data_IF_246522181183
#
_entry.id   IF_246522181183
#
_cell.length_a   1.000
_cell.length_b   1.000
_cell.length_c   1.000
_cell.angle_alpha   90.00
_cell.angle_beta   90.00
_cell.angle_gamma   90.00
#
_symmetry.space_group_name_H-M   'P 1'
#
loop_
_entity.id
_entity.type
_entity.pdbx_description
1 polymer ?
#
# COMPACT_ATOMS: atom_id res chain seq x y z
N UNK A 1 -16.86 4.69 -25.51
CA UNK A 1 -16.89 3.58 -24.33
C UNK A 1 -18.29 4.60 -23.33
N UNK A 2 -19.38 3.92 -23.07
CA UNK A 2 -20.83 4.87 -23.12
C UNK A 2 -20.64 5.51 -21.53
N UNK A 3 -21.14 6.53 -21.20
CA UNK A 3 -21.45 7.32 -20.01
C UNK A 3 -21.68 6.76 -18.43
N UNK A 4 -22.17 5.38 -18.48
CA UNK A 4 -22.49 4.39 -17.71
C UNK A 4 -21.21 3.94 -16.86
N UNK A 5 -20.27 3.71 -17.64
CA UNK A 5 -18.70 2.94 -17.15
C UNK A 5 -18.10 4.05 -16.96
N UNK A 6 -18.01 5.42 -16.76
CA UNK A 6 -17.20 6.24 -15.78
C UNK A 6 -17.98 6.87 -14.89
N UNK A 7 -19.47 6.88 -14.80
CA UNK A 7 -19.82 6.80 -13.61
C UNK A 7 -20.04 5.56 -12.52
N UNK A 8 -19.69 4.42 -13.02
CA UNK A 8 -19.19 3.24 -11.75
C UNK A 8 -17.86 3.50 -11.87
N UNK A 9 -17.10 3.80 -12.24
CA UNK A 9 -15.36 3.95 -12.09
C UNK A 9 -15.64 5.04 -11.19
N UNK A 10 -15.84 6.47 -11.45
CA UNK A 10 -16.20 7.56 -10.35
C UNK A 10 -17.12 6.84 -8.70
N UNK A 11 -17.50 6.02 -9.28
CA UNK A 11 -18.50 5.54 -8.14
C UNK A 11 -17.73 4.61 -6.87
N UNK A 12 -17.08 3.33 -7.60
CA UNK A 12 -16.22 2.66 -7.07
C UNK A 12 -14.83 4.08 -6.59
N UNK A 13 -14.30 4.77 -7.32
CA UNK A 13 -12.66 5.42 -6.58
C UNK A 13 -13.18 6.48 -5.77
N UNK A 14 -14.63 7.19 -5.22
CA UNK A 14 -15.28 7.79 -4.84
C UNK A 14 -15.80 6.80 -3.03
N UNK A 15 -15.70 5.55 -3.21
CA UNK A 15 -15.87 5.30 -2.06
C UNK A 15 -14.45 4.91 -0.99
N UNK A 16 -14.25 6.25 -0.23
CA UNK A 16 -13.21 6.41 0.28
C UNK A 16 -13.26 5.10 1.60
N UNK A 17 -12.33 4.40 1.81
CA UNK A 17 -12.52 3.63 2.65
C UNK A 17 -12.28 4.13 4.38
N UNK A 18 -12.63 4.14 5.34
CA UNK A 18 -13.05 4.94 6.29
C UNK A 18 -11.96 5.39 7.09
N UNK A 19 -11.40 6.32 6.69
CA UNK A 19 -10.23 7.10 7.08
C UNK A 19 -9.54 7.40 8.41
N UNK A 20 -11.31 7.00 9.43
CA UNK A 20 -11.06 7.34 10.59
C UNK A 20 -9.96 6.46 11.69
N UNK A 21 -9.64 5.35 10.90
CA UNK A 21 -8.49 4.42 11.61
C UNK A 21 -7.23 4.86 11.63
N UNK A 22 -7.22 5.21 9.79
CA UNK A 22 -5.99 6.17 9.97
C UNK A 22 -5.32 7.50 10.41
N UNK A 23 -6.54 8.22 10.78
CA UNK A 23 -6.36 8.84 12.07
C UNK A 23 -5.67 8.95 13.24
N UNK A 24 -6.05 8.01 13.88
CA UNK A 24 -5.72 7.08 15.06
C UNK A 24 -4.55 6.36 15.17
N UNK A 25 -4.05 6.14 13.88
CA UNK A 25 -2.91 5.14 13.79
C UNK A 25 -1.85 6.20 14.01
N UNK A 26 -2.35 7.05 13.45
CA UNK A 26 -1.28 8.62 13.47
C UNK A 26 -1.35 9.52 14.73
N UNK A 27 -2.12 9.55 15.64
CA UNK A 27 -2.49 9.65 16.70
C UNK A 27 -1.60 8.92 17.54
N UNK A 28 -1.52 7.81 17.65
CA UNK A 28 -0.99 6.75 18.74
C UNK A 28 0.71 7.12 18.59
N UNK A 29 1.14 7.54 17.56
CA UNK A 29 2.30 8.11 17.34
C UNK A 29 2.78 9.71 18.12
N UNK A 30 1.59 10.23 18.35
CA UNK A 30 1.68 11.49 19.19
C UNK A 30 2.59 11.20 20.69
N UNK A 31 1.61 10.19 21.45
CA UNK A 31 2.16 10.39 22.77
C UNK A 31 3.17 9.42 23.70
N UNK A 32 3.67 9.00 22.00
CA UNK A 32 4.70 7.64 22.83
C UNK A 32 6.30 8.52 23.24
N UNK A 33 6.87 8.46 24.66
CA UNK A 33 8.01 8.68 24.75
C UNK A 33 8.60 7.31 25.00
N UNK A 34 9.61 6.60 24.86
CA UNK A 34 10.64 5.57 24.40
C UNK A 34 10.55 4.55 26.18
N UNK A 35 9.47 3.54 25.85
CA UNK A 35 9.30 3.03 26.83
C UNK A 35 10.86 1.92 27.35
N UNK A 36 11.28 2.07 28.71
CA UNK A 36 12.56 1.61 28.74
C UNK A 36 12.96 0.46 28.88
N UNK A 37 13.52 -0.32 28.03
CA UNK A 37 14.01 -2.01 28.17
C UNK A 37 14.31 -3.02 29.29
N UNK A 38 13.26 -3.76 29.66
CA UNK A 38 12.85 -4.69 30.42
C UNK A 38 11.58 -4.89 30.74
N UNK A 39 10.93 -5.60 31.08
CA UNK A 39 10.84 -7.04 31.37
C UNK A 39 9.80 -8.01 30.81
N UNK A 40 10.83 -9.68 30.58
CA UNK A 40 9.60 -10.85 30.03
C UNK A 40 8.48 -11.34 30.53
N UNK A 41 8.08 -11.80 30.44
CA UNK A 41 7.19 -13.01 30.64
C UNK A 41 5.92 -12.45 31.28
N UNK A 42 5.03 -12.90 29.94
CA UNK A 42 3.88 -13.83 30.60
C UNK A 42 2.85 -14.38 29.45
N UNK A 43 3.29 -15.51 28.61
CA UNK A 43 2.67 -15.74 27.54
C UNK A 43 1.57 -17.11 28.02
N UNK A 44 0.75 -17.51 27.60
CA UNK A 44 -0.57 -18.66 27.41
C UNK A 44 -1.88 -18.05 27.63
N UNK A 45 -2.27 -17.95 26.08
CA UNK A 45 -2.80 -19.01 25.21
C UNK A 45 -3.32 -18.88 24.49
N UNK A 46 -1.99 -19.25 23.15
CA UNK A 46 -2.45 -18.96 21.45
C UNK A 46 -1.58 -19.92 20.69
N UNK A 47 -0.18 -20.15 21.29
CA UNK A 47 0.86 -20.14 20.29
C UNK A 47 1.02 -22.08 19.47
N UNK A 48 -0.12 -22.66 20.14
CA UNK A 48 -0.20 -24.22 19.64
C UNK A 48 -0.66 -24.37 18.20
N UNK A 49 -1.23 -23.54 17.16
CA UNK A 49 -1.26 -23.36 16.10
C UNK A 49 -0.43 -23.25 14.78
N UNK A 50 -0.15 -22.56 14.98
CA UNK A 50 1.04 -21.52 13.81
C UNK A 50 2.41 -21.99 14.22
N UNK A 51 2.52 -22.87 15.14
CA UNK A 51 4.46 -23.56 15.22
C UNK A 51 3.77 -24.54 14.13
N UNK A 52 3.19 -25.28 14.10
CA UNK A 52 2.34 -26.63 13.06
C UNK A 52 2.96 -26.17 10.99
N UNK A 53 2.47 -24.70 10.95
CA UNK A 53 2.51 -24.31 10.34
C UNK A 53 3.65 -23.59 9.23
N UNK A 54 4.78 -23.46 9.98
CA UNK A 54 5.79 -22.82 9.46
C UNK A 54 7.05 -24.15 9.55
N UNK A 55 6.89 -24.97 10.09
CA UNK A 55 7.53 -26.16 9.88
C UNK A 55 7.37 -26.73 8.22
N UNK A 56 6.59 -26.29 7.27
CA UNK A 56 6.21 -27.08 6.40
C UNK A 56 6.86 -26.21 5.20
N UNK A 57 7.87 -25.76 5.19
CA UNK A 57 8.41 -24.78 3.76
C UNK A 57 9.47 -25.79 3.91
N UNK A 58 9.39 -26.17 2.87
CA UNK A 58 9.89 -27.76 2.54
C UNK A 58 11.78 -27.33 2.23
N UNK A 59 12.33 -28.11 3.16
CA UNK A 59 13.73 -28.68 2.80
C UNK A 59 14.13 -28.36 1.72
N UNK A 60 15.09 -28.21 1.99
CA UNK A 60 16.43 -28.71 1.43
C UNK A 60 17.62 -28.41 3.04
N UNK A 61 18.39 -30.13 3.16
CA UNK A 61 18.66 -30.10 4.47
C UNK A 61 20.01 -29.96 4.22
N UNK A 62 21.08 -28.96 3.45
CA UNK A 62 22.30 -28.99 3.56
C UNK A 62 23.51 -27.79 3.39
N UNK A 63 22.68 -26.58 3.66
CA UNK A 63 23.26 -25.09 3.88
C UNK A 63 23.07 -24.38 5.52
N UNK A 64 22.41 -25.23 6.54
CA UNK A 64 21.96 -24.79 7.89
C UNK A 64 23.24 -24.54 8.82
N UNK A 65 24.56 -25.07 8.17
CA UNK A 65 25.70 -25.15 8.87
C UNK A 65 26.24 -24.39 8.73
N UNK A 66 26.59 -22.82 8.04
CA UNK A 66 26.93 -21.70 7.83
C UNK A 66 26.71 -20.48 8.03
N UNK A 67 26.05 -20.57 9.34
CA UNK A 67 25.58 -18.94 9.59
C UNK A 67 25.89 -18.54 11.21
N UNK A 68 27.41 -18.99 10.95
CA UNK A 68 28.41 -18.53 12.03
C UNK A 68 28.87 -17.20 12.00
N UNK A 69 28.73 -16.21 12.90
CA UNK A 69 29.25 -14.88 12.45
C UNK A 69 28.51 -14.18 11.69
N UNK A 70 27.74 -13.53 11.54
CA UNK A 70 26.71 -12.16 10.87
C UNK A 70 26.63 -11.30 12.23
N UNK A 71 26.79 -10.34 12.96
CA UNK A 71 26.26 -9.52 13.79
C UNK A 71 25.08 -9.17 13.49
N UNK A 72 24.35 -8.37 14.24
CA UNK A 72 22.93 -8.21 13.87
C UNK A 72 22.02 -8.64 13.04
N UNK A 73 21.68 -9.93 13.30
CA UNK A 73 19.81 -9.92 12.83
C UNK A 73 19.29 -8.66 13.17
N UNK A 74 18.68 -7.39 13.22
CA UNK A 74 18.13 -6.74 13.03
C UNK A 74 16.30 -7.65 13.55
N UNK A 75 15.66 -7.26 13.89
CA UNK A 75 14.27 -7.50 13.93
C UNK A 75 13.60 -7.19 12.67
N UNK A 76 13.80 -8.71 12.06
CA UNK A 76 13.12 -8.57 10.83
C UNK A 76 11.34 -8.70 10.93
N UNK A 77 10.74 -7.61 10.27
CA UNK A 77 9.79 -7.34 10.25
C UNK A 77 8.86 -8.69 9.47
N UNK A 78 7.65 -9.25 10.07
CA UNK A 78 7.37 -10.32 9.03
C UNK A 78 5.83 -9.43 8.63
N UNK A 79 5.41 -10.07 7.25
CA UNK A 79 3.79 -9.84 6.71
C UNK A 79 3.81 -11.10 6.39
N UNK A 80 2.85 -11.78 7.26
CA UNK A 80 1.52 -13.29 6.83
C UNK A 80 0.35 -12.93 6.44
N UNK A 81 -0.50 -13.59 5.82
CA UNK A 81 -1.79 -13.35 5.97
C UNK A 81 -2.48 -13.92 6.96
N UNK A 82 -3.69 -13.16 7.85
CA UNK A 82 -4.13 -13.08 8.91
C UNK A 82 -5.22 -13.65 8.44
N UNK A 83 -6.15 -13.35 7.58
CA UNK A 83 -7.39 -13.76 7.20
C UNK A 83 -7.79 -13.77 5.95
N UNK A 84 -7.80 -14.85 5.32
CA UNK A 84 -8.32 -15.39 3.62
C UNK A 84 -9.30 -15.71 3.52
N UNK A 85 -10.36 -14.56 2.69
CA UNK A 85 -11.55 -15.02 2.21
C UNK A 85 -11.75 -15.84 0.54
N UNK A 86 -12.37 -16.70 0.85
CA UNK A 86 -12.90 -17.19 -0.83
C UNK A 86 -14.41 -17.81 -0.99
N UNK A 87 -15.20 -16.40 -2.09
CA UNK A 87 -16.33 -16.61 -2.09
C UNK A 87 -16.63 -17.95 -2.84
N UNK A 88 -18.21 -19.02 -2.56
CA UNK A 88 -18.66 -19.65 -3.63
C UNK A 88 -19.49 -18.94 -4.80
N UNK A 89 -19.60 -17.95 -4.50
CA UNK A 89 -20.64 -17.18 -5.00
C UNK A 89 -19.86 -15.82 -5.58
N UNK A 90 -19.79 -16.01 -7.02
CA UNK A 90 -18.53 -14.88 -7.66
C UNK A 90 -17.16 -15.22 -7.11
N UNK A 91 -16.26 -14.46 -7.85
CA UNK A 91 -14.99 -15.15 -7.58
C UNK A 91 -14.12 -13.67 -6.76
N UNK A 92 -14.40 -13.95 -5.70
CA UNK A 92 -13.52 -13.51 -4.49
C UNK A 92 -12.29 -14.10 -3.83
N UNK A 93 -11.05 -13.47 -3.64
CA UNK A 93 -10.01 -13.68 -3.39
C UNK A 93 -9.19 -12.54 -2.40
N UNK A 94 -10.02 -12.24 -1.44
CA UNK A 94 -9.41 -11.16 -0.06
C UNK A 94 -8.18 -12.13 1.14
N UNK A 95 -7.48 -11.63 0.76
CA UNK A 95 -6.03 -11.71 1.85
C UNK A 95 -5.68 -10.52 2.79
N UNK A 96 -5.76 -10.66 4.14
CA UNK A 96 -5.41 -9.64 4.62
C UNK A 96 -4.28 -9.47 5.26
N UNK A 97 -3.26 -8.94 5.29
CA UNK A 97 -2.53 -9.16 5.81
C UNK A 97 -2.27 -8.79 7.23
N UNK A 98 -1.32 -9.16 8.35
CA UNK A 98 -0.82 -8.97 9.67
C UNK A 98 0.62 -8.85 9.36
N UNK A 99 1.13 -7.50 10.12
CA UNK A 99 2.22 -7.13 10.34
C UNK A 99 3.15 -7.48 11.62
N UNK A 100 3.68 -8.08 12.12
CA UNK A 100 4.86 -8.12 13.46
C UNK A 100 6.43 -8.14 13.38
N UNK A 101 6.38 -7.26 14.30
CA UNK A 101 7.79 -6.79 14.57
C UNK A 101 8.35 -5.79 14.44
N UNK A 102 7.24 -4.66 14.09
CA UNK A 102 7.64 -3.48 14.51
C UNK A 102 8.34 -2.83 15.64
N UNK A 103 9.13 -1.77 15.84
CA UNK A 103 9.85 -1.42 16.66
C UNK A 103 8.64 -0.67 17.67
N UNK A 104 7.70 -0.08 17.42
CA UNK A 104 6.13 0.10 17.93
C UNK A 104 5.22 -0.92 18.08
N UNK A 105 5.02 -1.30 19.21
CA UNK A 105 3.50 -2.11 19.42
C UNK A 105 2.01 -1.35 19.46
N UNK A 106 2.53 -0.44 19.97
CA UNK A 106 0.74 0.44 19.57
C UNK A 106 1.10 0.93 18.28
N UNK A 107 1.34 0.80 17.46
CA UNK A 107 1.87 1.27 16.09
C UNK A 107 1.52 -0.23 15.35
N UNK A 108 2.09 -1.01 15.41
CA UNK A 108 1.85 -2.44 15.15
C UNK A 108 0.40 -2.95 15.37
N UNK A 109 -0.31 -2.84 16.36
CA UNK A 109 -1.63 -3.25 16.60
C UNK A 109 -2.50 -1.92 15.77
N UNK A 110 -2.30 -0.42 15.90
CA UNK A 110 -2.88 0.01 14.98
C UNK A 110 -2.98 0.04 12.94
N UNK A 111 -1.72 -0.57 12.78
CA UNK A 111 -1.48 -1.03 11.24
C UNK A 111 -2.41 -2.19 11.74
N UNK A 112 -2.27 -3.02 12.15
CA UNK A 112 -3.29 -4.46 12.31
C UNK A 112 -4.68 -4.06 12.24
N UNK A 113 -4.94 -3.23 12.73
CA UNK A 113 -6.26 -2.93 12.77
C UNK A 113 -6.88 -2.01 11.59
N UNK A 114 -6.33 -1.02 11.03
CA UNK A 114 -6.60 -0.86 9.34
C UNK A 114 -6.22 -1.76 8.50
N UNK A 115 -5.54 -2.84 8.70
CA UNK A 115 -5.59 -3.60 7.27
C UNK A 115 -6.81 -4.65 7.23
N UNK A 116 -6.70 -4.90 8.86
CA UNK A 116 -8.45 -5.60 8.95
C UNK A 116 -9.66 -4.73 8.93
N UNK A 117 -9.58 -3.64 8.72
CA UNK A 117 -10.70 -3.28 8.56
C UNK A 117 -11.04 -2.76 7.22
N UNK A 118 -9.85 -2.25 6.33
CA UNK A 118 -9.98 -2.21 4.76
C UNK A 118 -10.09 -3.33 3.92
N UNK A 119 -9.48 -4.61 4.46
CA UNK A 119 -10.04 -5.99 3.82
C UNK A 119 -11.78 -6.31 3.98
N UNK A 120 -11.77 -6.26 5.47
CA UNK A 120 -12.89 -5.95 5.57
C UNK A 120 -14.02 -4.96 4.76
N UNK A 121 -13.94 -3.87 4.66
CA UNK A 121 -14.69 -3.06 4.09
C UNK A 121 -14.24 -3.08 2.21
N UNK A 122 -13.42 -3.50 1.97
CA UNK A 122 -13.19 -4.22 0.60
C UNK A 122 -13.79 -5.71 0.06
N UNK A 123 -14.07 -6.37 0.87
CA UNK A 123 -14.78 -7.78 0.74
C UNK A 123 -16.48 -7.12 1.21
N UNK A 124 -16.96 -6.37 2.01
CA UNK A 124 -17.84 -6.08 2.47
C UNK A 124 -18.74 -5.17 0.91
N UNK A 125 -18.15 -4.29 0.62
CA UNK A 125 -18.25 -3.73 -0.89
C UNK A 125 -18.54 -4.44 -2.34
N UNK A 126 -17.50 -5.99 -1.82
CA UNK A 126 -18.04 -6.71 -3.44
C UNK A 126 -19.19 -7.54 -2.99
N UNK A 127 -19.57 -7.68 -1.25
CA UNK A 127 -20.69 -8.74 -1.14
C UNK A 127 -22.52 -7.71 -1.56
N UNK A 128 -21.60 -6.67 -1.28
CA UNK A 128 -23.07 -5.21 -1.56
C UNK A 128 -23.13 -5.44 -3.27
N UNK A 129 -22.04 -4.97 -3.69
CA UNK A 129 -22.33 -4.87 -5.26
C UNK A 129 -22.99 -6.07 -5.89
N UNK A 130 -22.41 -7.57 -5.30
CA UNK A 130 -23.02 -8.89 -6.07
C UNK A 130 -24.37 -8.99 -5.23
N UNK A 131 -24.93 -8.10 -4.53
CA UNK A 131 -26.39 -8.24 -3.99
C UNK A 131 -27.40 -7.69 -4.75
N UNK A 132 -26.92 -6.14 -5.11
CA UNK A 132 -27.39 -5.24 -5.85
C UNK A 132 -27.60 -5.76 -7.25
N UNK A 133 -26.58 -6.53 -8.05
CA UNK A 133 -27.02 -6.74 -9.02
C UNK A 133 -27.64 -8.16 -9.49
N UNK A 134 -27.60 -8.94 -8.53
CA UNK A 134 -28.59 -9.76 -8.27
C UNK A 134 -30.30 -9.20 -8.42
N UNK A 135 -30.66 -8.00 -7.42
CA UNK A 135 -31.67 -7.71 -7.49
C UNK A 135 -32.14 -7.29 -8.40
N UNK A 136 -31.24 -6.73 -9.49
CA UNK A 136 -31.80 -5.64 -10.73
C UNK A 136 -31.81 -7.23 -12.01
N UNK A 137 -30.63 -8.31 -11.82
CA UNK A 137 -30.68 -9.48 -12.76
C UNK A 137 -31.62 -10.43 -12.55
N UNK A 138 -31.77 -10.45 -11.71
CA UNK A 138 -32.92 -11.71 -10.55
C UNK A 138 -31.59 -12.78 -9.67
N UNK A 139 -31.98 -13.47 -9.03
CA UNK A 139 -31.43 -14.07 -8.39
C UNK A 139 -30.97 -15.75 -8.33
N UNK A 140 -30.75 -15.97 -10.14
CA UNK A 140 -30.42 -16.99 -10.62
C UNK A 140 -29.58 -16.15 -11.68
N UNK A 141 -28.89 -14.73 -11.74
CA UNK A 141 -28.08 -14.61 -12.79
C UNK A 141 -26.91 -14.81 -12.23
N UNK A 142 -26.02 -15.04 -13.16
CA UNK A 142 -24.39 -15.27 -13.32
C UNK A 142 -23.79 -13.78 -12.76
N UNK A 143 -22.92 -13.56 -11.75
CA UNK A 143 -22.39 -12.28 -11.48
C UNK A 143 -20.94 -12.50 -11.72
N UNK A 144 -20.73 -12.00 -13.23
CA UNK A 144 -19.77 -12.20 -13.82
C UNK A 144 -18.26 -10.61 -13.02
N UNK A 145 -18.52 -10.90 -12.03
CA UNK A 145 -17.57 -10.02 -11.15
C UNK A 145 -16.50 -10.67 -10.01
N UNK A 146 -15.17 -10.51 -9.96
CA UNK A 146 -14.42 -10.90 -8.62
C UNK A 146 -13.63 -9.47 -8.44
N UNK A 147 -12.67 -10.13 -7.32
CA UNK A 147 -12.27 -9.16 -6.58
C UNK A 147 -11.17 -10.08 -5.89
N UNK A 148 -9.63 -9.34 -5.54
CA UNK A 148 -8.27 -10.12 -5.13
C UNK A 148 -7.80 -9.08 -4.50
N UNK A 149 -7.11 -9.64 -3.42
CA UNK A 149 -6.10 -8.71 -2.51
C UNK A 149 -4.71 -9.66 -2.27
N UNK A 150 -3.45 -8.14 -2.45
CA UNK A 150 -2.33 -9.10 -2.75
C UNK A 150 -1.47 -8.01 -1.54
N UNK A 151 -0.71 -8.40 -1.64
CA UNK A 151 0.41 -7.46 -0.44
C UNK A 151 2.03 -8.09 -1.02
N UNK A 152 2.65 -7.25 -0.61
CA UNK A 152 4.27 -6.63 -1.18
C UNK A 152 4.85 -5.83 -0.24
N UNK A 153 5.89 -6.83 0.64
CA UNK A 153 7.23 -5.65 0.94
C UNK A 153 8.07 -5.08 -0.14
N UNK A 154 7.64 -3.70 0.08
CA UNK A 154 8.57 -3.00 -1.17
C UNK A 154 9.79 -2.22 0.05
N UNK A 155 9.88 -2.40 1.29
CA UNK A 155 11.44 -2.51 1.82
C UNK A 155 11.07 -2.98 3.46
N UNK A 156 11.93 -3.82 4.03
CA UNK A 156 12.49 -3.96 5.47
C UNK A 156 13.66 -3.88 5.75
N UNK A 157 14.15 -3.12 6.17
CA UNK A 157 15.68 -2.98 6.85
C UNK A 157 15.43 -2.06 8.19
N UNK A 158 16.38 -1.72 8.50
CA UNK A 158 16.61 -0.74 10.03
C UNK A 158 16.15 0.19 10.25
N UNK A 159 16.02 0.82 8.85
CA UNK A 159 15.57 2.58 8.71
C UNK A 159 13.64 2.45 8.44
N UNK A 160 13.69 1.57 7.45
CA UNK A 160 12.43 1.56 6.95
C UNK A 160 11.79 0.42 6.77
N UNK A 161 10.61 0.38 7.19
CA UNK A 161 9.33 -0.42 6.26
C UNK A 161 8.21 -0.27 5.68
N UNK A 162 8.08 -1.01 4.46
CA UNK A 162 7.28 0.14 3.59
C UNK A 162 6.19 -1.65 2.96
N UNK A 163 5.16 -1.92 3.46
CA UNK A 163 4.24 -1.96 2.79
C UNK A 163 3.65 -1.83 1.78
N UNK A 164 2.87 -2.62 0.84
CA UNK A 164 2.11 -2.15 -0.20
C UNK A 164 0.68 -3.18 0.03
N UNK A 165 -0.43 -2.88 -0.20
CA UNK A 165 -1.41 -3.93 -0.36
C UNK A 165 -2.18 -3.50 -1.16
N UNK A 166 -2.40 -4.29 -2.32
CA UNK A 166 -3.33 -3.95 -3.75
C UNK A 166 -4.75 -4.88 -3.61
N UNK A 167 -5.72 -3.70 -3.79
CA UNK A 167 -7.16 -4.38 -4.22
C UNK A 167 -7.14 -4.16 -5.68
N UNK A 168 -7.72 -5.74 -6.03
CA UNK A 168 -7.84 -5.62 -7.57
C UNK A 168 -9.43 -6.02 -7.67
N UNK A 169 -9.98 -5.54 -8.55
CA UNK A 169 -11.51 -5.77 -9.01
C UNK A 169 -11.23 -6.09 -10.58
N UNK A 170 -12.63 -6.66 -10.53
CA UNK A 170 -12.38 -7.32 -12.05
C UNK A 170 -14.39 -7.59 -12.48
N UNK A 171 -14.62 -7.34 -14.34
CA UNK A 171 -15.94 -7.45 -14.01
C UNK A 171 -16.05 -6.68 -15.58
N UNK A 172 -16.51 -6.12 -15.60
CA UNK A 172 -16.65 -5.24 -17.45
C UNK A 172 -15.45 -4.83 -17.67
N UNK A 173 -14.58 -4.30 -16.78
CA UNK A 173 -13.21 -4.19 -17.21
C UNK A 173 -12.54 -4.14 -15.78
N UNK A 174 -11.04 -4.41 -15.48
CA UNK A 174 -10.61 -4.19 -14.30
C UNK A 174 -9.60 -2.95 -14.10
N UNK A 175 -9.15 -2.94 -12.48
CA UNK A 175 -8.27 -2.02 -12.24
C UNK A 175 -8.18 -2.13 -10.56
N UNK A 176 -6.38 -1.87 -9.91
CA UNK A 176 -6.19 -1.72 -9.13
C UNK A 176 -5.99 -0.52 -8.20
N UNK A 177 -6.56 -0.95 -7.22
CA UNK A 177 -6.21 0.45 -6.26
C UNK A 177 -5.10 0.14 -4.90
N UNK A 178 -4.11 0.84 -4.39
CA UNK A 178 -3.23 0.50 -3.56
C UNK A 178 -3.00 1.64 -2.48
N UNK A 179 -2.97 0.21 -1.43
CA UNK A 179 -2.44 1.41 -0.11
C UNK A 179 -1.12 1.37 0.71
N UNK A 180 -0.44 2.16 1.16
CA UNK A 180 0.62 2.02 1.16
C UNK A 180 1.21 2.35 2.86
N UNK A 181 2.27 1.65 3.59
CA UNK A 181 2.06 1.57 4.74
C UNK A 181 3.64 1.97 5.23
N UNK A 182 4.09 2.67 5.63
CA UNK A 182 5.30 3.42 5.61
C UNK A 182 5.64 3.82 6.95
N UNK A 183 6.37 3.18 7.66
CA UNK A 183 6.85 3.09 8.82
C UNK A 183 8.56 3.34 9.12
N UNK A 184 9.27 4.34 10.05
CA UNK A 184 10.31 4.30 10.27
C UNK A 184 10.42 3.68 11.23
N UNK A 185 11.40 2.67 11.06
CA UNK A 185 12.01 1.98 12.13
C UNK A 185 12.60 2.25 13.46
N UNK A 186 13.47 3.38 13.09
CA UNK A 186 13.96 4.00 14.00
C UNK A 186 13.12 4.99 15.40
N UNK A 187 12.33 6.01 15.07
CA UNK A 187 11.25 6.42 15.53
C UNK A 187 10.16 5.59 16.16
N UNK A 188 9.90 4.84 15.04
CA UNK A 188 8.60 3.79 15.29
C UNK A 188 7.51 4.69 15.10
N UNK A 189 7.18 5.07 14.07
CA UNK A 189 5.84 6.51 13.55
C UNK A 189 6.18 5.94 12.12
N UNK A 190 4.27 6.41 11.62
CA UNK A 190 4.45 6.28 10.23
C UNK A 190 5.28 7.69 9.50
N UNK A 191 5.78 6.99 8.48
CA UNK A 191 5.86 8.11 8.04
C UNK A 191 4.64 8.56 6.84
N UNK A 192 4.44 9.80 6.82
CA UNK A 192 3.31 10.72 5.85
C UNK A 192 4.13 11.26 4.78
N UNK A 193 3.94 12.05 3.91
CA UNK A 193 4.74 12.35 2.47
C UNK A 193 5.20 13.57 3.41
N UNK A 194 4.33 14.50 4.22
CA UNK A 194 4.68 15.85 4.81
C UNK A 194 5.73 15.38 5.98
N UNK A 195 5.55 14.13 6.37
CA UNK A 195 6.48 14.23 8.14
C UNK A 195 7.85 13.95 7.03
N UNK A 196 8.40 13.62 5.40
CA UNK A 196 9.89 13.45 4.75
C UNK A 196 10.44 15.08 4.95
N UNK A 197 9.55 16.06 5.35
CA UNK A 197 9.84 17.27 4.85
C UNK A 197 10.14 18.50 5.87
N UNK A 198 11.10 19.44 5.81
CA UNK A 198 10.46 20.60 6.76
C UNK A 198 9.49 21.30 6.94
N UNK A 199 9.06 21.86 7.80
CA UNK A 199 7.81 22.45 8.15
C UNK A 199 8.07 23.82 7.00
N UNK A 200 6.94 23.57 6.03
CA UNK A 200 6.75 25.03 4.77
C UNK A 200 7.59 24.40 3.75
N UNK A 201 8.44 23.73 3.91
CA UNK A 201 9.04 23.37 2.89
C UNK A 201 8.13 22.85 1.46
N UNK A 202 8.68 23.56 0.12
CA UNK A 202 7.80 23.62 -0.85
C UNK A 202 8.09 22.25 -1.74
N UNK A 203 7.83 21.15 -1.16
CA UNK A 203 8.61 19.71 -1.59
C UNK A 203 7.41 19.18 -3.03
N UNK A 204 5.98 19.41 -2.88
CA UNK A 204 4.57 19.28 -3.52
C UNK A 204 5.40 19.79 -5.04
N UNK A 205 5.90 21.01 -4.95
CA UNK A 205 6.00 21.96 -6.28
C UNK A 205 7.30 21.26 -6.80
N UNK A 206 8.21 21.03 -6.14
CA UNK A 206 9.70 19.62 -6.62
C UNK A 206 9.03 18.69 -7.15
N UNK A 207 8.16 17.70 -6.25
CA UNK A 207 8.16 16.42 -6.88
C UNK A 207 6.96 16.52 -7.76
N UNK A 208 6.16 17.27 -7.59
CA UNK A 208 5.10 17.17 -9.69
C UNK A 208 6.03 17.98 -10.51
N UNK A 209 6.77 18.85 -10.59
CA UNK A 209 7.76 19.08 -11.74
C UNK A 209 8.18 18.18 -12.27
N UNK A 210 9.24 17.03 -11.17
CA UNK A 210 9.92 15.95 -11.16
C UNK A 210 9.14 15.04 -12.00
N UNK A 211 7.93 14.42 -11.81
CA UNK A 211 6.68 13.73 -12.06
C UNK A 211 6.12 14.03 -13.46
N UNK A 212 6.03 15.26 -13.67
CA UNK A 212 5.27 15.81 -14.98
C UNK A 212 6.65 15.56 -15.60
N UNK A 213 8.12 16.19 -16.09
CA UNK A 213 9.15 16.06 -16.60
C UNK A 213 9.53 14.21 -16.91
N UNK A 214 9.31 13.31 -15.95
CA UNK A 214 9.20 11.83 -16.29
C UNK A 214 8.14 11.35 -17.33
N UNK A 215 7.08 12.28 -16.95
CA UNK A 215 6.23 11.32 -17.72
C UNK A 215 6.14 11.72 -19.04
N UNK A 216 6.44 13.35 -19.41
CA UNK A 216 6.15 13.64 -20.80
C UNK A 216 7.59 13.13 -21.35
N UNK A 217 8.51 12.57 -20.42
CA UNK A 217 9.69 11.76 -21.22
C UNK A 217 9.10 10.56 -21.28
N UNK A 218 8.75 9.48 -21.02
CA UNK A 218 8.22 8.55 -21.13
C UNK A 218 7.43 8.42 -22.27
N UNK A 219 6.61 9.43 -22.75
CA UNK A 219 5.14 9.45 -23.66
C UNK A 219 5.77 10.29 -25.01
N UNK A 220 7.23 10.39 -24.69
CA UNK A 220 8.23 11.13 -25.76
C UNK A 220 9.08 9.45 -26.89
N UNK A 221 9.48 8.84 -25.68
CA UNK A 221 9.96 7.41 -25.89
C UNK A 221 9.48 6.58 -26.37
N UNK A 222 8.12 6.25 -25.96
CA UNK A 222 6.82 5.77 -26.77
C UNK A 222 6.65 5.88 -28.02
N UNK A 223 6.61 7.35 -28.24
CA UNK A 223 5.80 8.15 -29.21
C UNK A 223 4.23 7.76 -28.82
N UNK A 224 3.57 7.80 -27.76
CA UNK A 224 2.71 7.73 -27.70
C UNK A 224 2.21 8.24 -26.10
N UNK A 225 0.91 8.62 -26.26
CA UNK A 225 0.80 9.64 -24.41
C UNK A 225 0.17 8.55 -24.01
N UNK A 226 1.24 7.51 -23.24
CA UNK A 226 1.19 6.54 -21.95
C UNK A 226 0.76 7.02 -20.54
N UNK A 227 0.99 8.45 -20.82
CA UNK A 227 -0.15 9.10 -19.51
C UNK A 227 -0.24 10.43 -20.19
N UNK A 228 -1.13 10.48 -19.32
CA UNK A 228 -1.70 12.39 -19.63
C UNK A 228 -1.07 13.01 -18.77
N UNK A 229 -0.37 13.57 -19.90
CA UNK A 229 0.30 14.73 -19.75
C UNK A 229 -0.66 16.25 -19.86
N UNK A 230 -1.03 16.49 -21.24
CA UNK A 230 -1.71 17.43 -21.55
C UNK A 230 -3.07 17.10 -21.82
N UNK A 231 -4.04 18.31 -22.33
CA UNK A 231 -5.40 18.25 -22.25
C UNK A 231 -5.44 18.01 -23.63
N UNK A 232 -4.86 17.27 -24.58
CA UNK A 232 -5.31 16.76 -25.87
C UNK A 232 -6.47 15.94 -25.81
N UNK A 233 -6.67 14.82 -25.14
CA UNK A 233 -7.30 13.84 -25.22
C UNK A 233 -8.61 14.41 -24.49
N UNK A 234 -9.80 13.64 -24.95
CA UNK A 234 -10.75 14.58 -25.13
C UNK A 234 -11.83 13.82 -24.19
N UNK A 235 -11.46 12.77 -23.20
CA UNK A 235 -11.86 11.86 -22.56
C UNK A 235 -11.26 12.26 -21.28
N UNK A 236 -10.23 12.52 -20.90
CA UNK A 236 -8.68 12.49 -19.32
C UNK A 236 -8.52 13.91 -19.25
N UNK A 237 -8.56 14.12 -18.06
CA UNK A 237 -8.15 15.35 -17.54
C UNK A 237 -6.29 15.53 -18.06
N UNK A 238 -6.09 16.32 -17.91
CA UNK A 238 -4.37 16.23 -17.47
C UNK A 238 -4.08 15.67 -16.18
N UNK A 239 -2.46 15.36 -15.93
CA UNK A 239 -1.85 15.38 -14.22
C UNK A 239 -1.75 16.68 -14.08
N UNK A 240 -2.73 16.99 -13.28
CA UNK A 240 -2.77 18.85 -12.53
C UNK A 240 -1.60 18.48 -11.10
N UNK A 241 -0.62 17.28 -10.46
CA UNK A 241 -0.02 17.06 -9.26
C UNK A 241 -0.98 15.91 -8.14
N UNK A 242 0.18 15.81 -7.67
CA UNK A 242 -0.01 14.75 -6.32
C UNK A 242 -0.60 15.99 -5.58
N UNK A 243 -1.45 14.95 -3.97
CA UNK A 243 -1.08 15.86 -2.59
C UNK A 243 -0.59 15.17 -1.73
N UNK A 244 -0.39 15.91 -0.20
CA UNK A 244 0.31 14.83 0.77
C UNK A 244 -0.26 13.55 0.98
N UNK A 245 -1.63 13.53 0.41
CA UNK A 245 -2.19 12.37 0.97
C UNK A 245 -2.06 10.94 0.12
N UNK A 246 -1.29 11.22 -1.29
CA UNK A 246 -1.06 10.79 -2.22
C UNK A 246 -0.45 9.11 -1.82
N UNK A 247 -0.43 8.22 -2.62
CA UNK A 247 0.37 6.94 -2.72
C UNK A 247 1.92 7.01 -2.81
N UNK A 248 2.90 6.40 -1.78
CA UNK A 248 4.25 6.32 -2.41
C UNK A 248 4.94 5.95 -1.53
N UNK A 249 5.96 4.91 -1.27
CA UNK A 249 7.01 4.52 -0.64
C UNK A 249 8.47 4.83 -0.35
N UNK A 250 9.16 4.06 0.38
CA UNK A 250 10.71 4.12 0.57
C UNK A 250 10.84 3.13 0.02
N UNK A 251 11.56 2.86 -0.99
CA UNK A 251 12.42 1.60 -1.45
C UNK A 251 13.53 1.36 -0.73
N UNK A 252 14.39 0.35 -1.43
CA UNK A 252 15.08 -0.64 -0.45
C UNK A 252 16.63 0.48 -0.31
N UNK A 253 16.50 1.08 -1.30
CA UNK A 253 17.72 1.91 -1.83
C UNK A 253 17.50 3.51 -1.22
N UNK A 254 16.24 3.19 0.29
CA UNK A 254 16.27 4.69 0.41
C UNK A 254 15.38 5.81 -0.22
N UNK A 255 14.82 5.97 -1.58
CA UNK A 255 14.80 6.60 -2.29
C UNK A 255 13.08 6.87 -2.07
N UNK A 256 12.76 8.06 -2.63
CA UNK A 256 10.99 8.56 -2.24
C UNK A 256 10.74 7.90 -3.82
N UNK A 257 9.53 6.94 -4.23
CA UNK A 257 8.56 6.53 -4.98
C UNK A 257 7.33 6.77 -5.39
N UNK A 258 6.87 8.01 -5.63
CA UNK A 258 5.12 8.20 -6.32
C UNK A 258 4.90 6.99 -6.62
N UNK A 259 3.58 6.64 -6.37
CA UNK A 259 2.97 5.51 -6.67
C UNK A 259 1.39 5.80 -7.64
N UNK A 260 1.17 5.22 -8.72
CA UNK A 260 -0.17 5.72 -9.06
C UNK A 260 -1.25 4.48 -9.09
N UNK A 261 -2.16 4.65 -8.83
CA UNK A 261 -3.65 3.16 -8.94
C UNK A 261 -3.67 3.45 -10.20
N UNK A 262 -4.59 2.52 -10.58
CA UNK A 262 -4.64 1.82 -12.19
C UNK A 262 -5.47 3.18 -12.29
N UNK A 263 -5.30 3.78 -14.24
CA UNK A 263 -6.11 4.38 -14.10
C UNK A 263 -5.96 6.22 -13.77
N UNK A 264 -4.61 6.25 -12.89
CA UNK A 264 -4.76 7.51 -12.11
C UNK A 264 -4.42 8.79 -13.19
N UNK A 265 -2.92 8.08 -13.65
CA UNK A 265 -2.14 9.63 -14.68
C UNK A 265 -2.20 8.61 -16.17
N UNK A 266 -2.76 7.50 -16.30
CA UNK A 266 -2.51 6.92 -18.13
C UNK A 266 -3.68 6.40 -18.10
N UNK A 267 -3.78 5.19 -19.08
CA UNK A 267 -5.15 4.14 -19.69
C UNK A 267 -4.80 2.97 -18.63
N UNK A 268 -5.43 2.01 -18.37
CA UNK A 268 -5.52 0.65 -17.86
C UNK A 268 -4.15 -0.58 -18.40
N UNK A 269 -3.66 -0.07 -20.11
CA UNK A 269 -2.66 -0.56 -20.19
C UNK A 269 -1.10 -0.36 -19.78
N UNK A 270 -1.21 1.36 -19.41
CA UNK A 270 0.11 1.54 -18.36
C UNK A 270 -0.02 0.96 -16.65
N UNK A 271 -0.59 0.46 -16.26
CA UNK A 271 -0.87 -0.68 -15.35
C UNK A 271 -0.60 0.37 -13.78
N UNK A 272 -0.10 0.42 -13.94
CA UNK A 272 0.32 0.99 -11.88
C UNK A 272 1.69 1.78 -11.74
N UNK A 273 1.37 3.40 -12.35
CA UNK A 273 3.15 3.59 -12.52
C UNK A 273 3.74 4.00 -11.42
N UNK A 274 5.01 3.34 -10.87
CA UNK A 274 6.01 4.03 -10.14
C UNK A 274 6.86 4.63 -10.26
N UNK A 275 6.62 5.90 -10.04
CA UNK A 275 8.06 7.26 -10.48
C UNK A 275 8.72 7.14 -9.13
N UNK A 276 10.41 7.18 -9.42
CA UNK A 276 11.23 7.42 -8.15
C UNK A 276 11.38 9.02 -8.72
N UNK A 277 11.86 9.48 -6.93
CA UNK A 277 11.94 10.87 -6.96
C UNK A 277 13.95 11.03 -6.91
N UNK A 278 14.24 11.69 -7.91
CA UNK A 278 15.68 11.85 -7.29
C UNK A 278 16.48 12.38 -6.07
N UNK A 279 16.89 11.99 -5.10
CA UNK A 279 17.13 12.64 -3.86
C UNK A 279 17.70 13.89 -3.48
N UNK A 280 18.87 13.85 -4.70
CA UNK A 280 19.28 15.57 -4.91
C UNK A 280 18.34 16.81 -4.99
N UNK A 281 17.29 16.51 -5.52
CA UNK A 281 15.90 17.33 -5.37
C UNK A 281 15.59 18.00 -3.82
N UNK A 282 15.55 16.55 -3.57
CA UNK A 282 14.99 16.81 -2.13
C UNK A 282 16.24 17.07 -0.87
N UNK A 283 17.36 17.10 -1.19
CA UNK A 283 18.24 17.51 -0.10
C UNK A 283 18.30 18.49 0.80
N UNK A 284 17.74 19.45 0.01
CA UNK A 284 17.44 20.82 0.66
C UNK A 284 16.29 21.03 1.52
N UNK A 285 15.55 19.98 0.76
CA UNK A 285 14.01 20.07 1.92
C UNK A 285 13.56 19.24 3.02
N UNK A 286 14.46 17.95 2.89
CA UNK A 286 14.18 17.18 3.69
C UNK A 286 14.34 17.49 5.44
N UNK A 287 13.55 16.96 6.49
CA UNK A 287 13.26 16.82 7.44
C UNK A 287 14.90 16.34 8.03
N UNK A 288 14.97 16.65 9.35
CA UNK A 288 16.25 15.88 9.97
C UNK A 288 15.73 14.55 10.38
N UNK A 289 16.74 13.52 10.05
CA UNK A 289 16.55 12.15 9.66
C UNK A 289 15.36 11.46 9.05
N UNK A 290 14.97 12.13 7.91
CA UNK A 290 14.27 11.29 7.18
C UNK A 290 15.00 10.28 6.69
N UNK A 291 14.51 9.35 6.49
CA UNK A 291 14.85 7.81 5.95
C UNK A 291 15.27 8.26 4.44
N UNK A 292 15.70 9.13 3.56
CA UNK A 292 15.90 9.47 2.34
C UNK A 292 17.57 9.62 2.37
N UNK A 293 17.77 9.09 1.24
CA UNK A 293 19.60 8.91 0.84
C UNK A 293 19.79 8.59 -0.26
#
# INVERSE_FOLDING_TARGET
>A
MTSRMQNWKQEYDRTPIPQELRGRMLAVTEDHRPAPRGWRWAFATAATVFAMFVLMVNVAPAQAAELRDVPVLGSLVRVFTFVEYTSEVGDAHVRIPRVEGLNNQGLEEAVNAELLADGKAFLAKYEADVAELKQELGPEAMINMGVESFYEIKASNAEVFSLRVEYFWVGGGSASSYDFYNVNQVTGQMITLDSLFRPGADYLSVINAELLRQMNERNAEAGANIFWTDAQEEFTEPFTGITADHNFYINPDGKLVIAFDEYEVGPGSSGSPELVIPTELLTGLLAEGAPIH
#
